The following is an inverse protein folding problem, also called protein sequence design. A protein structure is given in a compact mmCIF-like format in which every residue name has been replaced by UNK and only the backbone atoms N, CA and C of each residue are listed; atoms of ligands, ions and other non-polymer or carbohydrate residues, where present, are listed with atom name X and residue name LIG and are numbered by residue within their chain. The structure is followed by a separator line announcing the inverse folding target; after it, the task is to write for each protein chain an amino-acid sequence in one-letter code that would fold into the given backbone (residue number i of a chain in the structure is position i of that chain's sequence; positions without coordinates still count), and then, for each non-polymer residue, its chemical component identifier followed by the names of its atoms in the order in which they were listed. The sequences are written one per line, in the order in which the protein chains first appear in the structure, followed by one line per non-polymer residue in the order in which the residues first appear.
data_IF_067451600119
#
_entry.id   IF_067451600119
#
_cell.length_a   1.000
_cell.length_b   1.000
_cell.length_c   1.000
_cell.angle_alpha   90.00
_cell.angle_beta   90.00
_cell.angle_gamma   90.00
#
_symmetry.space_group_name_H-M   'P 1'
#
loop_
_entity.id
_entity.type
_entity.pdbx_description
1 polymer ?
#
# COMPACT_ATOMS: atom_id res chain seq x y z
N UNK A 1 -1.56 -38.28 13.62
CA UNK A 1 -1.08 -36.79 12.93
C UNK A 1 -2.03 -35.42 13.08
N UNK A 2 -0.95 -34.74 13.49
CA UNK A 2 -1.70 -32.80 13.62
C UNK A 2 -2.18 -33.01 11.92
N UNK A 3 -3.80 -33.04 11.54
CA UNK A 3 -4.61 -32.46 10.72
C UNK A 3 -4.41 -30.59 11.06
N UNK A 4 -3.40 -30.39 10.64
CA UNK A 4 -3.26 -28.52 10.59
C UNK A 4 -4.09 -28.30 9.29
N UNK A 5 -4.76 -27.65 9.60
CA UNK A 5 -5.78 -26.35 9.12
C UNK A 5 -5.15 -25.88 7.99
N UNK A 6 -4.64 -25.91 6.91
CA UNK A 6 -3.79 -25.16 5.78
C UNK A 6 -4.58 -24.09 5.98
N UNK A 7 -5.47 -23.50 5.96
CA UNK A 7 -6.48 -22.75 5.52
C UNK A 7 -6.30 -21.19 6.82
N UNK A 8 -6.32 -22.19 8.19
CA UNK A 8 -5.95 -21.17 9.04
C UNK A 8 -4.21 -21.25 9.45
N UNK A 9 -3.66 -21.90 8.81
CA UNK A 9 -2.12 -21.49 8.90
C UNK A 9 -1.42 -20.21 7.75
N UNK A 10 -2.66 -20.25 6.70
CA UNK A 10 -2.31 -19.06 6.11
C UNK A 10 -2.84 -17.91 6.42
N UNK A 11 -4.05 -17.97 6.92
CA UNK A 11 -5.06 -16.42 8.04
C UNK A 11 -3.72 -15.99 8.50
N UNK A 12 -3.32 -17.17 9.81
CA UNK A 12 -2.59 -16.49 10.80
C UNK A 12 -1.11 -15.95 10.36
N UNK A 13 -0.28 -16.59 9.31
CA UNK A 13 0.71 -15.86 8.40
C UNK A 13 0.60 -14.87 8.14
N UNK A 14 -0.65 -14.60 7.17
CA UNK A 14 -0.82 -13.32 6.58
C UNK A 14 -1.16 -12.17 7.69
N UNK A 15 -2.42 -12.66 8.80
CA UNK A 15 -2.15 -11.73 9.94
C UNK A 15 -1.13 -10.86 10.74
N UNK A 16 -0.07 -12.52 10.90
CA UNK A 16 0.36 -11.80 11.78
C UNK A 16 1.52 -10.97 10.95
N UNK A 17 2.02 -11.11 9.48
CA UNK A 17 2.58 -10.16 8.82
C UNK A 17 1.83 -8.78 9.05
N UNK A 18 0.79 -8.95 8.17
CA UNK A 18 0.03 -7.49 8.47
C UNK A 18 0.17 -6.66 10.09
N UNK A 19 -0.07 -7.59 11.27
CA UNK A 19 0.26 -7.04 12.72
C UNK A 19 1.59 -6.14 12.03
N UNK A 20 2.67 -6.66 12.08
CA UNK A 20 3.97 -5.55 12.28
C UNK A 20 3.84 -4.86 11.15
N UNK A 21 3.24 -4.98 9.73
CA UNK A 21 3.14 -4.02 8.68
C UNK A 21 2.34 -2.83 9.21
N UNK A 22 1.44 -3.15 10.17
CA UNK A 22 0.20 -1.65 10.70
C UNK A 22 1.23 -1.13 11.71
N UNK A 23 2.01 -1.73 12.68
CA UNK A 23 2.57 -1.35 13.67
C UNK A 23 3.92 -0.18 12.79
N UNK A 24 4.51 -0.60 12.18
CA UNK A 24 5.51 -0.49 11.39
C UNK A 24 4.98 0.99 10.91
N UNK A 25 3.89 1.38 10.62
CA UNK A 25 3.27 2.27 10.00
C UNK A 25 3.34 3.22 10.71
N UNK A 26 2.34 2.23 11.88
CA UNK A 26 2.06 3.53 13.15
C UNK A 26 3.27 4.18 13.76
N UNK A 27 4.16 3.64 13.85
CA UNK A 27 5.91 4.02 14.29
C UNK A 27 5.97 5.35 13.33
N UNK A 28 6.30 4.88 12.09
CA UNK A 28 7.10 5.47 11.32
C UNK A 28 6.03 6.95 11.22
N UNK A 29 4.92 7.00 11.28
CA UNK A 29 3.49 8.18 10.99
C UNK A 29 3.75 8.82 12.64
N UNK A 30 3.67 8.24 13.68
CA UNK A 30 3.84 9.33 15.35
C UNK A 30 5.47 9.86 14.92
N UNK A 31 6.41 9.15 14.47
CA UNK A 31 7.64 9.83 14.56
C UNK A 31 8.06 10.81 13.62
N UNK A 32 7.18 11.03 12.22
CA UNK A 32 6.69 12.15 10.94
C UNK A 32 6.02 13.30 12.11
N UNK A 33 4.56 12.91 12.91
CA UNK A 33 4.07 13.74 13.37
C UNK A 33 5.14 14.67 14.39
N UNK A 34 5.62 13.36 15.35
CA UNK A 34 6.39 14.15 16.25
C UNK A 34 7.66 15.17 15.89
N UNK A 35 8.90 14.58 14.62
CA UNK A 35 9.91 15.04 14.05
C UNK A 35 9.42 16.46 13.42
N UNK A 36 7.67 16.64 12.68
CA UNK A 36 7.41 17.83 12.36
C UNK A 36 6.89 18.92 13.26
N UNK A 37 6.50 18.57 14.88
CA UNK A 37 6.06 19.37 15.68
C UNK A 37 7.73 20.00 16.22
N UNK A 38 8.37 18.98 16.15
CA UNK A 38 9.76 19.77 17.09
C UNK A 38 10.30 20.95 15.69
N UNK A 39 10.28 20.47 14.58
CA UNK A 39 10.45 21.39 13.19
C UNK A 39 9.87 22.68 13.00
N UNK A 40 9.07 22.92 13.82
CA UNK A 40 7.93 23.95 13.49
C UNK A 40 7.17 24.11 12.75
N UNK A 41 6.53 22.59 11.66
CA UNK A 41 6.34 22.32 10.72
C UNK A 41 4.66 23.28 11.77
N UNK A 42 4.10 24.38 11.47
CA UNK A 42 3.11 24.81 11.78
C UNK A 42 1.96 24.87 10.74
N UNK A 43 0.69 24.24 11.19
CA UNK A 43 -0.28 24.56 9.88
C UNK A 43 -1.47 23.96 10.29
N UNK A 44 -2.96 24.13 10.16
CA UNK A 44 -3.87 23.15 10.16
C UNK A 44 -4.47 22.48 9.71
N UNK A 45 -3.90 21.40 9.99
CA UNK A 45 -4.06 20.14 8.71
C UNK A 45 -5.56 19.57 9.98
N UNK A 46 -6.62 19.41 9.22
CA UNK A 46 -7.61 18.86 10.63
C UNK A 46 -7.09 17.14 10.58
N UNK A 47 -7.33 16.76 11.61
CA UNK A 47 -7.72 15.11 11.77
C UNK A 47 -7.82 14.04 11.19
N UNK A 48 -8.97 14.64 10.81
CA UNK A 48 -9.40 13.56 9.61
C UNK A 48 -8.67 13.39 8.88
N UNK A 49 -7.32 14.57 8.03
CA UNK A 49 -6.56 13.45 6.53
C UNK A 49 -5.60 12.80 7.06
N UNK A 50 -4.98 13.47 8.69
CA UNK A 50 -4.17 12.08 9.31
C UNK A 50 -5.15 10.61 9.13
N UNK A 51 -5.78 10.63 9.53
CA UNK A 51 -6.49 9.44 9.57
C UNK A 51 -6.81 8.84 8.20
N UNK A 52 -7.31 9.77 7.52
CA UNK A 52 -7.71 9.24 6.48
C UNK A 52 -6.26 8.27 5.66
N UNK A 53 -4.91 9.28 5.69
CA UNK A 53 -3.35 8.90 5.63
C UNK A 53 -3.13 7.37 5.27
N UNK A 54 -3.40 7.22 6.91
CA UNK A 54 -2.97 6.28 7.73
C UNK A 54 -3.87 5.43 7.34
N UNK A 55 -4.79 5.07 7.23
CA UNK A 55 -6.28 4.32 6.66
C UNK A 55 -5.70 3.99 5.09
N UNK A 56 -5.29 4.99 4.31
CA UNK A 56 -4.97 4.42 2.97
C UNK A 56 -3.61 4.10 2.72
N UNK A 57 -2.74 4.30 3.58
CA UNK A 57 -0.93 3.70 3.50
C UNK A 57 -1.35 2.24 4.02
N UNK A 58 -2.27 1.81 4.96
CA UNK A 58 -2.58 0.41 5.74
C UNK A 58 -3.50 -0.28 4.88
N UNK A 59 -4.12 0.10 4.13
CA UNK A 59 -4.63 -0.90 3.29
C UNK A 59 -4.25 -1.11 1.42
N UNK A 60 -3.30 0.07 1.32
CA UNK A 60 -2.45 0.23 -0.33
C UNK A 60 -0.96 -0.81 0.70
N UNK A 61 -0.44 -0.75 1.31
CA UNK A 61 0.51 -1.78 1.86
C UNK A 61 0.63 -3.04 2.22
N UNK A 62 -1.13 -3.13 3.21
CA UNK A 62 -1.88 -4.35 3.07
C UNK A 62 -2.02 -5.11 1.86
N UNK A 63 -2.35 -4.52 1.25
CA UNK A 63 -2.91 -5.38 -0.53
C UNK A 63 -1.09 -5.94 -1.33
N UNK A 64 -0.29 -4.99 -1.26
CA UNK A 64 0.89 -5.17 -1.62
C UNK A 64 1.56 -5.99 -0.80
N UNK A 65 1.62 -6.38 0.51
CA UNK A 65 1.95 -7.61 1.38
C UNK A 65 0.77 -9.14 1.05
N UNK A 66 -0.12 -8.62 1.28
CA UNK A 66 -1.05 -9.73 0.48
C UNK A 66 -0.39 -10.42 -0.84
N UNK A 67 -0.10 -9.66 -1.71
CA UNK A 67 0.15 -10.15 -2.99
C UNK A 67 1.90 -10.83 -2.84
N UNK A 68 2.58 -10.14 -2.24
CA UNK A 68 3.99 -10.62 -1.96
C UNK A 68 4.49 -12.13 -0.92
N UNK A 69 3.00 -12.36 0.01
CA UNK A 69 2.62 -13.25 0.75
C UNK A 69 2.44 -14.82 -0.25
N UNK A 70 1.47 -14.42 -0.82
CA UNK A 70 1.19 -15.24 -1.49
C UNK A 70 2.11 -16.09 -2.90
N UNK A 71 2.98 -14.79 -3.31
CA UNK A 71 4.49 -15.21 -4.67
C UNK A 71 5.13 -15.75 -3.07
N UNK A 72 5.63 -15.79 -2.01
CA UNK A 72 6.58 -16.09 -1.27
C UNK A 72 6.06 -17.79 -0.97
N UNK A 73 5.14 -17.97 -0.90
CA UNK A 73 4.58 -19.00 -0.46
C UNK A 73 4.14 -19.69 -1.79
N UNK A 74 4.09 -19.50 -2.95
CA UNK A 74 3.59 -19.96 -4.02
C UNK A 74 4.82 -21.25 -4.82
N UNK A 75 6.12 -19.48 -4.46
CA UNK A 75 6.86 -19.34 -5.50
C UNK A 75 8.19 -20.09 -4.79
N UNK A 76 8.64 -21.69 -5.59
CA UNK A 76 10.00 -22.45 -4.41
C UNK A 76 10.91 -21.23 -4.35
N UNK A 77 11.17 -20.66 -5.39
CA UNK A 77 12.51 -19.85 -5.42
C UNK A 77 12.46 -17.97 -5.03
N UNK A 78 12.56 -17.78 -3.63
CA UNK A 78 12.65 -16.80 -2.87
C UNK A 78 12.70 -15.46 -4.15
N UNK A 79 14.09 -15.61 -4.90
CA UNK A 79 14.33 -14.45 -5.52
C UNK A 79 13.09 -13.96 -6.59
N UNK A 80 12.42 -14.56 -7.08
CA UNK A 80 11.10 -14.34 -8.09
C UNK A 80 10.29 -13.24 -7.47
N UNK A 81 9.32 -13.58 -5.98
CA UNK A 81 8.90 -12.55 -4.99
C UNK A 81 9.30 -11.07 -4.93
N UNK A 82 10.62 -11.31 -4.78
CA UNK A 82 12.03 -10.33 -4.63
C UNK A 82 11.70 -9.04 -5.65
N UNK A 83 12.18 -9.95 -7.30
CA UNK A 83 12.52 -8.95 -7.92
C UNK A 83 10.99 -8.41 -8.46
N UNK A 84 9.69 -9.13 -8.24
CA UNK A 84 8.48 -8.89 -8.60
C UNK A 84 7.77 -7.20 -7.66
N UNK A 85 8.44 -7.82 -6.44
CA UNK A 85 8.29 -6.26 -5.68
C UNK A 85 9.10 -5.21 -6.06
N UNK A 86 10.58 -5.38 -6.24
CA UNK A 86 11.38 -3.98 -6.77
C UNK A 86 10.55 -3.56 -8.02
N UNK A 87 10.27 -4.68 -8.90
CA UNK A 87 9.83 -3.69 -10.32
C UNK A 87 8.17 -3.55 -9.97
N UNK A 88 7.80 -3.78 -9.23
CA UNK A 88 6.64 -3.21 -8.65
C UNK A 88 6.51 -2.34 -8.45
N UNK A 89 7.51 -1.67 -7.37
CA UNK A 89 7.76 -0.59 -6.80
C UNK A 89 8.21 0.76 -8.10
N UNK A 90 9.12 0.03 -8.91
CA UNK A 90 9.22 1.19 -9.72
C UNK A 90 8.66 1.46 -10.29
N UNK A 91 7.12 0.07 -10.97
CA UNK A 91 6.06 0.58 -12.01
C UNK A 91 5.34 1.68 -11.20
N UNK A 92 5.17 1.29 -10.06
CA UNK A 92 4.24 2.16 -8.87
C UNK A 92 4.74 3.67 -8.95
N UNK A 93 6.31 3.95 -8.59
CA UNK A 93 6.75 5.07 -9.08
C UNK A 93 6.68 6.08 -10.08
N UNK A 94 6.89 5.03 -11.08
CA UNK A 94 6.86 5.47 -12.57
C UNK A 94 5.33 5.96 -13.18
N UNK A 95 4.56 5.56 -12.46
CA UNK A 95 3.47 5.61 -12.61
C UNK A 95 2.98 6.96 -11.99
N UNK A 96 3.29 7.51 -11.26
CA UNK A 96 2.75 8.87 -10.70
C UNK A 96 3.22 9.65 -11.41
N UNK A 97 4.67 9.86 -12.24
CA UNK A 97 5.67 10.95 -12.79
C UNK A 97 4.94 10.94 -14.24
N UNK A 98 3.75 9.90 -14.79
CA UNK A 98 3.36 9.98 -16.52
C UNK A 98 1.80 10.53 -15.82
N UNK A 99 1.20 11.66 -16.11
CA UNK A 99 0.17 12.56 -16.00
C UNK A 99 -0.48 12.17 -17.09
N UNK A 100 -0.24 11.61 -18.34
CA UNK A 100 -1.10 11.25 -19.39
C UNK A 100 -1.52 9.96 -19.33
N UNK A 101 -1.40 9.36 -18.68
CA UNK A 101 -1.88 7.76 -18.30
C UNK A 101 -2.35 7.35 -16.91
N UNK A 102 -3.44 8.05 -16.81
CA UNK A 102 -3.97 8.43 -15.09
C UNK A 102 -4.45 6.91 -15.02
N UNK A 103 -4.98 6.19 -16.03
CA UNK A 103 -5.28 4.51 -15.65
C UNK A 103 -4.23 3.31 -15.13
N UNK A 104 -2.92 3.64 -15.43
CA UNK A 104 -1.92 3.57 -14.87
C UNK A 104 -1.75 2.81 -13.66
N UNK A 105 -2.31 4.19 -12.78
CA UNK A 105 -1.93 3.93 -11.60
C UNK A 105 -2.94 3.33 -10.95
N UNK A 106 -4.41 2.89 -11.83
CA UNK A 106 -4.89 2.37 -11.40
C UNK A 106 -5.42 0.40 -11.65
N UNK A 107 -4.11 0.14 -12.45
CA UNK A 107 -3.99 -1.00 -12.64
C UNK A 107 -3.26 -1.65 -12.03
N UNK A 108 -1.78 -1.13 -11.64
CA UNK A 108 -0.41 -1.26 -10.60
C UNK A 108 -0.67 -0.96 -9.57
N UNK A 109 -0.56 -2.11 -8.65
CA UNK A 109 -1.23 -2.06 -7.21
C UNK A 109 -0.47 -1.18 -6.67
N UNK A 110 1.20 -1.29 -7.08
CA UNK A 110 1.68 0.08 -6.08
C UNK A 110 1.66 1.27 -6.52
N UNK A 111 0.80 1.73 -7.84
CA UNK A 111 0.35 3.12 -8.10
C UNK A 111 -0.49 3.85 -7.67
N UNK A 112 -1.15 2.75 -6.82
CA UNK A 112 -2.37 2.95 -5.67
C UNK A 112 -1.72 4.27 -4.54
N UNK A 113 -0.68 4.54 -4.22
CA UNK A 113 -0.32 5.68 -3.31
C UNK A 113 -0.21 6.77 -4.12
N UNK A 114 0.32 6.57 -5.50
CA UNK A 114 -0.38 8.27 -6.12
C UNK A 114 -2.54 8.12 -6.49
N UNK A 115 -2.34 7.42 -6.96
CA UNK A 115 -4.09 7.33 -6.74
C UNK A 115 -4.83 7.61 -5.55
N UNK A 116 -4.19 7.24 -4.46
CA UNK A 116 -5.00 7.95 -2.98
C UNK A 116 -3.98 8.80 -3.01
N UNK A 117 -3.73 9.93 -3.38
CA UNK A 117 -2.98 10.74 -2.84
C UNK A 117 -3.72 12.13 -2.67
N UNK A 118 -4.31 12.69 -1.73
CA UNK A 118 -4.90 13.37 -1.78
C UNK A 118 -4.51 15.12 -1.47
N UNK A 119 -3.27 14.92 -1.72
CA UNK A 119 -1.96 16.35 -1.10
C UNK A 119 -2.16 16.44 -2.95
N UNK A 120 -1.92 17.52 -3.77
CA UNK A 120 -1.00 17.82 -4.76
C UNK A 120 -0.25 19.16 -4.59
N UNK A 121 0.51 18.97 -5.23
CA UNK A 121 1.72 20.33 -5.08
C UNK A 121 2.36 20.74 -6.99
N UNK A 122 1.92 22.55 -6.84
CA UNK A 122 2.35 23.22 -8.06
C UNK A 122 3.81 23.58 -7.38
N UNK A 123 4.56 23.37 -8.43
CA UNK A 123 6.17 23.91 -8.62
C UNK A 123 5.87 25.02 -9.55
N UNK A 124 6.19 26.11 -8.55
CA UNK A 124 6.60 27.14 -9.40
C UNK A 124 8.63 27.57 -9.68
N UNK A 125 8.68 27.69 -10.89
CA UNK A 125 9.79 27.73 -11.67
C UNK A 125 10.43 29.38 -11.16
N UNK A 126 9.70 30.27 -11.24
CA UNK A 126 10.22 31.78 -11.35
C UNK A 126 10.11 31.81 -9.75
N UNK A 127 9.22 31.67 -8.82
CA UNK A 127 8.95 31.93 -7.27
C UNK A 127 10.03 30.74 -6.68
N UNK A 128 10.48 29.55 -7.23
CA UNK A 128 10.97 28.40 -6.40
C UNK A 128 10.13 27.74 -5.55
N UNK A 129 8.86 28.45 -5.51
CA UNK A 129 7.85 27.66 -4.08
C UNK A 129 7.31 26.84 -4.69
N UNK A 130 7.21 25.78 -3.54
CA UNK A 130 6.23 24.68 -4.09
C UNK A 130 4.74 24.83 -3.41
N UNK A 131 3.41 25.59 -4.03
CA UNK A 131 2.39 25.69 -3.40
C UNK A 131 1.15 24.28 -3.23
N UNK A 132 0.90 23.65 -1.72
CA UNK A 132 0.44 22.07 -1.25
C UNK A 132 -1.15 22.64 -1.68
N UNK A 133 -1.75 22.06 -2.22
CA UNK A 133 -3.20 22.05 -2.33
C UNK A 133 -3.71 20.98 -2.42
N UNK A 134 -5.17 21.07 -1.49
CA UNK A 134 -5.68 19.49 -1.28
C UNK A 134 -6.54 18.94 -2.77
N UNK A 135 -6.33 17.97 -3.48
CA UNK A 135 -7.10 17.25 -3.80
C UNK A 135 -8.33 16.46 -3.46
N UNK A 136 -9.35 16.38 -4.69
CA UNK A 136 -10.71 15.08 -3.82
C UNK A 136 -9.87 13.68 -3.51
N UNK A 137 -10.61 13.52 -2.20
CA UNK A 137 -10.17 11.63 -2.24
C UNK A 137 -10.58 10.68 -3.57
N UNK A 138 -10.13 10.13 -3.83
CA UNK A 138 -10.22 8.53 -4.38
C UNK A 138 -11.18 7.52 -4.39
N UNK A 139 -12.25 8.04 -4.25
CA UNK A 139 -13.67 6.76 -3.40
C UNK A 139 -13.68 5.39 -4.06
N UNK A 140 -13.84 5.93 -5.72
CA UNK A 140 -13.54 5.16 -6.31
C UNK A 140 -12.30 4.00 -6.46
N UNK A 141 -11.19 4.41 -6.44
CA UNK A 141 -9.82 3.89 -6.47
C UNK A 141 -10.25 2.75 -5.54
N UNK A 142 -10.29 3.57 -3.88
CA UNK A 142 -10.51 2.91 -2.94
C UNK A 142 -11.44 1.79 -2.99
N UNK A 143 -12.72 1.47 -3.27
CA UNK A 143 -12.96 0.60 -3.36
C UNK A 143 -12.83 -0.32 -4.57
N UNK A 144 -12.20 0.03 -5.84
CA UNK A 144 -11.30 -0.74 -6.26
C UNK A 144 -10.25 -1.55 -5.59
N UNK A 145 -9.06 -1.05 -5.09
CA UNK A 145 -8.69 -1.42 -4.19
C UNK A 145 -8.98 -2.64 -3.15
N UNK A 146 -9.86 -2.06 -2.59
CA UNK A 146 -10.68 -3.23 -1.03
C UNK A 146 -11.05 -4.29 -2.00
N UNK A 147 -11.90 -4.40 -3.16
CA UNK A 147 -12.55 -5.50 -4.30
C UNK A 147 -11.18 -6.13 -4.52
N UNK A 148 -10.01 -5.79 -4.86
CA UNK A 148 -8.39 -6.42 -5.37
C UNK A 148 -8.30 -7.20 -4.27
N UNK A 149 -8.38 -6.55 -3.25
CA UNK A 149 -7.91 -7.04 -1.98
C UNK A 149 -8.34 -8.56 -1.42
N UNK A 150 -9.86 -8.30 -1.66
CA UNK A 150 -10.70 -9.76 -1.47
C UNK A 150 -10.59 -11.11 -2.48
N UNK A 151 -10.65 -10.27 -3.90
CA UNK A 151 -10.56 -11.38 -4.60
C UNK A 151 -9.17 -11.90 -4.69
N UNK A 152 -7.86 -11.44 -4.42
CA UNK A 152 -6.24 -11.66 -4.25
C UNK A 152 -6.40 -12.70 -3.32
N UNK A 153 -7.17 -12.42 -1.94
CA UNK A 153 -7.50 -13.26 -1.24
C UNK A 153 -7.67 -14.92 -1.63
N UNK A 154 -8.96 -14.65 -1.78
CA UNK A 154 -9.72 -15.65 -2.06
C UNK A 154 -8.88 -16.71 -2.91
N UNK A 155 -8.11 -15.99 -3.96
CA UNK A 155 -7.22 -16.59 -5.14
C UNK A 155 -6.38 -17.37 -4.72
N UNK A 156 -5.26 -16.65 -3.34
CA UNK A 156 -4.34 -16.59 -2.59
C UNK A 156 -4.29 -17.95 -2.40
N UNK A 157 -5.54 -17.70 -1.28
CA UNK A 157 -5.98 -19.20 0.12
C UNK A 157 -6.31 -20.30 -0.76
N UNK A 158 -6.99 -20.47 -1.96
CA UNK A 158 -7.25 -21.33 -2.91
C UNK A 158 -5.89 -22.00 -3.16
N UNK A 159 -5.37 -21.18 -3.71
CA UNK A 159 -3.45 -21.82 -4.68
C UNK A 159 -2.85 -22.17 -3.33
N UNK A 160 -2.88 -21.92 -1.72
CA UNK A 160 -2.05 -22.23 -0.92
C UNK A 160 -3.10 -23.51 -0.23
N UNK A 161 -4.03 -23.85 -0.61
CA UNK A 161 -4.57 -25.17 0.03
C UNK A 161 -4.42 -26.24 -0.82
N UNK A 162 -4.60 -25.87 -2.12
CA UNK A 162 -4.56 -27.00 -3.28
C UNK A 162 -2.95 -27.06 -3.72
N UNK A 163 -2.28 -26.61 -3.25
CA UNK A 163 -0.67 -27.39 -3.09
C UNK A 163 -0.42 -28.70 -2.26
N UNK A 164 -0.34 -29.87 -2.81
CA UNK A 164 0.30 -30.70 -3.09
C UNK A 164 1.56 -30.78 -2.44
N UNK A 165 2.10 -31.30 -1.22
CA UNK A 165 3.08 -30.98 -0.56
C UNK A 165 4.05 -32.62 -1.16
#
# INVERSE_FOLDING_TARGET
GCIYDRGALFDAKLLFGMMFIALSILIQFATMLVYGAICGFGGTFPLSYYGMQLLFTIAITGAVYLVQHILSITIKNQAIPFIIGVLGTFAGLFSMFLPQLPWLRKIILWGYYGEMMFIGNNWSRETRINDFYMMGVSWSGFITLIIFIVVIYIIGKKLFISKEV
#
